data_IF_337191788330
#
_entry.id   IF_337191788330
#
_cell.length_a   1.000
_cell.length_b   1.000
_cell.length_c   1.000
_cell.angle_alpha   90.00
_cell.angle_beta   90.00
_cell.angle_gamma   90.00
#
_symmetry.space_group_name_H-M   'P 1'
#
loop_
_entity.id
_entity.type
_entity.pdbx_description
1 polymer ?
#
# COMPACT_ATOMS: atom_id res chain seq x y z
N UNK A 1 11.30 2.27 30.05
CA UNK A 1 11.50 1.86 28.97
C UNK A 1 11.02 1.52 27.96
N UNK A 2 10.06 0.97 27.64
CA UNK A 2 9.05 0.53 26.45
C UNK A 2 8.69 2.01 25.54
N UNK A 3 8.37 3.14 26.42
CA UNK A 3 7.81 4.34 25.98
C UNK A 3 8.76 5.49 25.29
N UNK A 4 10.52 4.77 25.14
CA UNK A 4 10.99 5.61 24.88
C UNK A 4 11.51 5.18 23.18
N UNK A 5 11.81 3.71 22.94
CA UNK A 5 11.69 3.12 22.22
C UNK A 5 10.56 3.35 21.11
N UNK A 6 9.39 3.56 21.39
CA UNK A 6 8.15 4.08 20.32
C UNK A 6 8.50 5.41 20.33
N UNK A 7 9.06 6.39 20.72
CA UNK A 7 9.28 7.58 20.21
C UNK A 7 10.36 7.87 19.43
N UNK A 8 11.50 6.95 19.63
CA UNK A 8 12.74 6.84 18.50
C UNK A 8 12.27 6.34 17.54
N UNK A 9 11.29 5.14 17.22
CA UNK A 9 10.26 4.43 16.08
C UNK A 9 9.72 5.34 15.04
N UNK A 10 8.82 6.00 15.90
CA UNK A 10 8.07 6.99 14.82
C UNK A 10 9.07 8.07 14.36
N UNK A 11 10.39 8.15 14.60
CA UNK A 11 11.44 9.60 13.97
C UNK A 11 11.87 8.64 12.73
N UNK A 12 11.91 7.40 13.07
CA UNK A 12 12.83 6.84 11.84
C UNK A 12 11.32 6.37 10.82
N UNK A 13 10.70 6.13 11.66
CA UNK A 13 9.50 5.70 10.28
C UNK A 13 9.03 6.62 9.91
N UNK A 14 8.75 7.79 9.96
CA UNK A 14 8.67 9.25 9.89
C UNK A 14 10.29 9.30 8.71
N UNK A 15 11.50 9.42 9.14
CA UNK A 15 12.66 9.60 8.04
C UNK A 15 12.73 8.65 6.89
N UNK A 16 11.90 7.44 7.40
CA UNK A 16 11.94 6.37 6.15
C UNK A 16 10.67 7.09 5.44
N UNK A 17 9.61 7.32 6.06
CA UNK A 17 8.54 8.00 4.89
C UNK A 17 8.80 9.40 3.95
N UNK A 18 9.86 10.20 4.42
CA UNK A 18 9.92 11.36 4.18
C UNK A 18 11.25 11.44 3.07
N UNK A 19 12.28 10.10 3.12
CA UNK A 19 13.52 9.53 2.35
C UNK A 19 12.62 8.98 1.42
N UNK A 20 12.07 8.05 1.52
CA UNK A 20 11.42 7.61 -0.02
C UNK A 20 10.80 8.44 -0.40
N UNK A 21 9.61 9.34 0.07
CA UNK A 21 9.18 10.39 -0.30
C UNK A 21 9.47 11.50 -1.20
N UNK A 22 10.97 11.84 -0.77
CA UNK A 22 12.16 12.93 -1.34
C UNK A 22 13.05 11.82 -2.33
N UNK A 23 13.19 11.05 -1.97
CA UNK A 23 13.74 10.36 -3.48
C UNK A 23 13.22 9.59 -4.09
N UNK A 24 11.77 9.47 -4.19
CA UNK A 24 11.10 8.98 -5.46
C UNK A 24 10.83 9.93 -6.57
N UNK A 25 11.33 10.87 -6.41
CA UNK A 25 11.63 12.31 -7.02
C UNK A 25 12.52 12.26 -8.49
N UNK A 26 13.77 11.41 -8.12
CA UNK A 26 14.46 11.36 -9.02
C UNK A 26 13.92 10.44 -10.51
N UNK A 27 13.73 10.93 -11.66
CA UNK A 27 13.46 10.51 -12.48
C UNK A 27 14.02 8.68 -13.29
N UNK A 28 14.12 7.78 -13.24
CA UNK A 28 14.35 6.93 -13.76
C UNK A 28 14.36 5.34 -12.85
N UNK A 29 14.80 4.19 -13.59
CA UNK A 29 15.06 3.02 -13.10
C UNK A 29 15.95 3.07 -12.16
N UNK A 30 17.15 3.92 -12.48
CA UNK A 30 18.14 4.31 -10.99
C UNK A 30 17.65 4.70 -10.36
N UNK A 31 16.92 6.05 -10.26
CA UNK A 31 16.50 6.88 -8.90
C UNK A 31 15.55 5.73 -8.01
N UNK A 32 14.69 4.77 -8.57
CA UNK A 32 13.85 3.58 -7.95
C UNK A 32 14.94 2.72 -7.43
N UNK A 33 16.09 2.47 -7.92
CA UNK A 33 16.89 1.69 -7.28
C UNK A 33 17.71 1.95 -6.41
N UNK A 34 18.32 3.12 -6.11
CA UNK A 34 18.81 3.83 -5.07
C UNK A 34 17.52 4.00 -3.52
N UNK A 35 16.91 4.47 -4.18
CA UNK A 35 15.47 4.56 -3.18
C UNK A 35 15.47 3.27 -2.41
N UNK A 36 15.00 1.99 -3.22
CA UNK A 36 15.02 1.15 -2.64
C UNK A 36 15.90 0.07 -1.84
N UNK A 37 17.45 0.71 -2.61
CA UNK A 37 18.60 0.36 -1.43
C UNK A 37 18.47 1.11 -0.18
N UNK A 38 18.13 2.08 -0.05
CA UNK A 38 17.84 3.08 1.24
C UNK A 38 17.03 2.36 2.03
N UNK A 39 15.60 2.30 1.29
CA UNK A 39 14.64 1.29 1.79
C UNK A 39 14.89 0.13 2.88
N UNK A 40 15.82 -0.76 1.64
CA UNK A 40 16.19 -1.94 2.38
C UNK A 40 17.71 -1.82 3.89
N UNK A 41 18.12 -1.16 3.31
CA UNK A 41 18.63 -0.73 4.42
C UNK A 41 18.67 -0.56 5.68
N UNK A 42 17.36 0.90 5.71
CA UNK A 42 17.27 1.20 7.09
C UNK A 42 15.71 -0.03 7.46
N UNK A 43 14.95 -0.82 6.67
CA UNK A 43 14.56 -1.85 6.91
C UNK A 43 15.28 -2.58 7.69
N UNK A 44 16.17 -3.67 7.26
CA UNK A 44 16.83 -4.63 7.37
C UNK A 44 17.78 -4.05 9.16
N UNK A 45 18.50 -2.85 8.93
CA UNK A 45 19.05 -2.45 10.43
C UNK A 45 17.79 -2.28 11.07
N UNK A 46 16.62 -1.96 11.03
CA UNK A 46 15.59 -2.22 12.22
C UNK A 46 15.15 -3.12 12.52
N UNK A 47 15.20 -4.00 11.72
CA UNK A 47 14.62 -5.31 12.02
C UNK A 47 16.16 -6.51 12.64
N UNK A 48 17.46 -5.92 12.54
CA UNK A 48 18.79 -6.14 12.97
C UNK A 48 18.45 -7.51 11.64
N UNK A 49 18.81 -7.73 10.08
CA UNK A 49 18.44 -8.90 9.49
C UNK A 49 19.98 -9.02 9.26
N UNK A 50 20.36 -10.44 9.33
CA UNK A 50 22.25 -10.69 8.65
C UNK A 50 22.18 -10.14 7.21
N UNK A 51 21.31 -10.09 6.61
CA UNK A 51 21.23 -9.29 5.07
C UNK A 51 19.89 -9.69 5.14
N UNK A 52 20.00 -8.80 3.80
CA UNK A 52 18.51 -8.28 3.05
C UNK A 52 18.26 -8.26 1.43
N UNK A 53 17.47 -8.92 0.83
CA UNK A 53 17.33 -8.76 -0.92
C UNK A 53 16.56 -7.94 -1.40
N UNK A 54 15.90 -7.27 -2.23
CA UNK A 54 14.93 -7.02 -2.58
C UNK A 54 14.67 -7.41 -4.39
N UNK A 55 13.93 -7.78 -4.32
CA UNK A 55 13.67 -8.68 -5.81
C UNK A 55 12.45 -7.86 -6.31
N UNK A 56 12.38 -7.62 -7.52
CA UNK A 56 11.01 -7.07 -8.46
C UNK A 56 11.17 -8.20 -9.52
N UNK A 57 9.72 -8.08 -10.11
CA UNK A 57 9.32 -9.42 -11.45
C UNK A 57 9.05 -8.39 -12.24
N UNK A 58 9.78 -8.49 -13.66
CA UNK A 58 9.68 -7.82 -14.71
C UNK A 58 9.22 -8.99 -15.98
N UNK A 59 7.80 -9.39 -16.46
CA UNK A 59 7.38 -10.34 -16.95
C UNK A 59 8.21 -12.00 -16.10
N UNK A 60 8.69 -12.64 -17.00
CA UNK A 60 9.29 -13.63 -16.24
C UNK A 60 10.78 -13.53 -15.49
N UNK A 61 11.47 -12.59 -15.54
CA UNK A 61 12.78 -12.06 -15.46
C UNK A 61 12.67 -11.44 -13.74
N UNK A 62 13.40 -12.08 -13.12
CA UNK A 62 13.70 -11.38 -11.67
C UNK A 62 15.15 -10.69 -12.14
N UNK A 63 14.67 -9.56 -11.35
CA UNK A 63 16.09 -8.32 -10.90
C UNK A 63 15.58 -7.93 -9.34
N UNK A 64 17.23 -7.46 -9.36
CA UNK A 64 17.57 -7.70 -8.35
C UNK A 64 17.35 -5.75 -7.84
N UNK A 65 16.77 -5.28 -7.16
CA UNK A 65 16.57 -4.09 -7.24
C UNK A 65 17.45 -3.25 -6.09
N UNK A 66 17.69 -4.00 -5.12
CA UNK A 66 18.17 -3.97 -3.89
C UNK A 66 18.88 -5.06 -2.79
N UNK A 67 20.01 -4.78 -1.96
CA UNK A 67 20.97 -5.69 -1.06
C UNK A 67 22.05 -5.38 -0.28
N UNK A 68 21.08 -6.04 0.89
CA UNK A 68 22.00 -5.54 1.82
C UNK A 68 22.90 -6.52 2.57
N UNK A 69 24.18 -6.27 2.31
CA UNK A 69 25.15 -7.67 3.21
C UNK A 69 25.25 -8.92 2.13
N UNK A 70 24.76 -8.30 1.33
CA UNK A 70 24.38 -9.57 0.33
C UNK A 70 25.56 -9.87 -1.25
N UNK A 71 26.02 -10.63 -1.72
CA UNK A 71 27.33 -11.16 -2.34
C UNK A 71 27.22 -11.93 -3.10
N UNK A 72 25.88 -12.90 -3.50
CA UNK A 72 25.93 -13.58 -4.36
C UNK A 72 24.34 -13.45 -5.47
N UNK A 73 25.04 -14.17 -7.00
CA UNK A 73 24.25 -13.85 -7.86
C UNK A 73 22.93 -14.83 -7.59
N UNK A 74 21.70 -13.71 -7.96
CA UNK A 74 20.50 -14.23 -7.95
C UNK A 74 19.70 -14.09 -8.65
N UNK A 75 20.26 -13.79 -10.33
CA UNK A 75 19.87 -14.01 -11.27
C UNK A 75 18.99 -14.67 -11.50
N UNK A 76 19.83 -16.39 -11.29
CA UNK A 76 18.66 -17.71 -11.98
C UNK A 76 18.05 -18.32 -10.92
N UNK A 77 17.67 -17.46 -9.54
CA UNK A 77 16.10 -17.86 -9.23
C UNK A 77 14.86 -18.31 -10.15
N UNK A 78 14.46 -18.71 -9.59
CA UNK A 78 13.07 -19.10 -10.82
C UNK A 78 11.86 -18.14 -9.66
N UNK A 79 11.13 -17.81 -10.40
CA UNK A 79 9.84 -16.67 -9.78
C UNK A 79 8.93 -17.52 -9.12
N UNK A 80 8.95 -18.61 -9.29
CA UNK A 80 7.91 -19.78 -8.72
C UNK A 80 7.91 -19.31 -7.55
N UNK A 81 9.73 -19.34 -6.95
CA UNK A 81 10.14 -19.55 -5.49
C UNK A 81 9.76 -18.65 -4.84
N UNK A 82 9.77 -17.49 -5.26
CA UNK A 82 9.88 -16.46 -4.53
C UNK A 82 8.28 -15.64 -4.59
N UNK A 83 7.43 -16.15 -5.47
CA UNK A 83 5.83 -16.12 -5.14
C UNK A 83 5.53 -16.74 -4.08
N UNK A 84 4.89 -15.60 -3.41
CA UNK A 84 3.93 -16.34 -1.69
C UNK A 84 2.74 -15.43 -1.71
N UNK A 85 1.68 -15.60 -0.85
CA UNK A 85 0.11 -15.32 -0.73
C UNK A 85 0.09 -14.55 0.24
N UNK A 86 1.40 -14.72 0.90
CA UNK A 86 1.51 -14.06 2.59
C UNK A 86 2.90 -13.74 2.43
N UNK A 87 3.80 -13.56 3.68
CA UNK A 87 4.80 -13.28 4.79
C UNK A 87 4.95 -15.10 4.84
N UNK A 88 6.05 -15.70 4.52
CA UNK A 88 6.97 -17.03 4.51
C UNK A 88 8.08 -16.69 5.36
N UNK A 89 7.49 -17.27 6.49
CA UNK A 89 9.31 -17.67 7.94
C UNK A 89 9.24 -19.18 7.44
N UNK A 90 10.62 -19.43 8.09
CA UNK A 90 11.37 -20.73 7.02
C UNK A 90 12.40 -20.74 7.49
N UNK A 91 12.67 -22.37 8.67
CA UNK A 91 13.90 -21.99 8.47
C UNK A 91 15.32 -22.39 7.51
N UNK A 92 16.37 -22.27 8.19
CA UNK A 92 17.21 -22.16 6.79
C UNK A 92 17.43 -23.56 6.28
N UNK A 93 17.54 -23.66 4.94
CA UNK A 93 17.75 -24.76 4.24
C UNK A 93 16.86 -24.73 2.93
N UNK A 94 15.51 -24.26 3.45
CA UNK A 94 14.22 -24.89 2.84
C UNK A 94 14.04 -23.80 1.65
N UNK A 95 14.71 -22.70 0.87
CA UNK A 95 14.85 -22.39 -0.24
C UNK A 95 16.06 -22.74 -0.77
N UNK A 96 16.31 -23.11 -1.87
CA UNK A 96 17.56 -23.38 -2.74
C UNK A 96 18.59 -22.82 -3.28
N UNK A 97 19.67 -22.40 -3.26
CA UNK A 97 20.69 -22.03 -3.79
C UNK A 97 20.67 -20.46 -4.80
N UNK A 98 21.06 -19.85 -4.58
CA UNK A 98 21.94 -19.30 -3.08
C UNK A 98 21.28 -18.46 -1.87
N UNK A 99 19.58 -18.87 -1.96
CA UNK A 99 19.02 -18.18 -0.68
C UNK A 99 18.67 -19.19 0.44
N UNK A 100 19.28 -20.04 0.26
CA UNK A 100 19.35 -21.06 1.70
C UNK A 100 19.61 -20.73 2.86
N UNK A 101 20.06 -19.30 3.42
CA UNK A 101 19.95 -18.73 4.43
C UNK A 101 18.96 -17.68 4.69
N UNK A 102 17.84 -17.78 3.87
CA UNK A 102 16.80 -16.90 3.71
C UNK A 102 15.79 -17.25 4.97
N UNK A 103 15.15 -16.66 5.70
CA UNK A 103 14.45 -17.02 6.78
C UNK A 103 12.88 -16.40 6.65
N UNK A 104 12.94 -15.05 6.16
CA UNK A 104 12.20 -14.58 5.85
C UNK A 104 12.00 -14.12 4.28
N UNK A 105 10.59 -14.68 3.65
CA UNK A 105 10.27 -13.85 2.59
C UNK A 105 8.87 -13.08 2.63
N UNK A 106 8.42 -11.98 2.09
CA UNK A 106 7.68 -11.14 2.39
C UNK A 106 7.24 -10.41 0.71
N UNK A 107 5.98 -10.76 0.00
CA UNK A 107 5.66 -10.67 -1.04
C UNK A 107 5.45 -8.51 -1.48
N UNK A 108 5.47 -8.42 -2.05
CA UNK A 108 5.42 -6.98 -2.66
C UNK A 108 4.57 -6.66 -3.56
N UNK A 109 3.20 -6.47 -3.48
CA UNK A 109 1.74 -6.27 -4.26
C UNK A 109 1.82 -4.63 -4.68
N UNK A 110 1.17 -4.70 -5.69
CA UNK A 110 0.84 -3.81 -6.85
C UNK A 110 -0.39 -3.94 -7.46
N UNK A 111 -1.75 -3.44 -6.88
CA UNK A 111 -3.08 -3.52 -7.61
C UNK A 111 -3.19 -5.09 -7.44
N UNK A 112 -3.14 -5.74 -6.06
CA UNK A 112 -3.52 -7.16 -6.00
C UNK A 112 -2.18 -8.08 -7.02
N UNK A 113 -1.54 -7.35 -7.87
CA UNK A 113 -0.34 -8.50 -8.48
C UNK A 113 1.03 -8.52 -7.20
N UNK A 114 1.11 -9.41 -7.46
CA UNK A 114 3.00 -9.54 -6.79
C UNK A 114 3.71 -8.96 -7.78
N UNK A 115 4.50 -7.99 -7.36
CA UNK A 115 5.37 -7.13 -8.27
C UNK A 115 7.08 -7.78 -7.56
N UNK A 116 7.19 -8.26 -6.43
CA UNK A 116 8.55 -8.54 -6.07
C UNK A 116 8.39 -9.02 -4.63
N UNK A 117 9.37 -9.15 -4.11
CA UNK A 117 9.54 -9.90 -2.57
C UNK A 117 10.57 -9.16 -2.45
N UNK A 118 11.18 -9.23 -0.57
CA UNK A 118 11.69 -8.98 -0.17
C UNK A 118 12.03 -10.26 0.69
N UNK A 119 13.54 -10.19 1.11
CA UNK A 119 14.18 -11.64 1.44
C UNK A 119 14.66 -11.47 2.26
N UNK A 120 14.93 -11.45 3.44
CA UNK A 120 15.17 -11.45 5.05
C UNK A 120 16.34 -12.86 5.53
N UNK A 121 17.28 -12.96 5.89
CA UNK A 121 18.23 -13.66 6.40
C UNK A 121 17.40 -13.55 7.69
N UNK A 122 18.22 -14.61 8.51
CA UNK A 122 17.66 -14.55 10.45
C UNK A 122 18.38 -12.99 10.79
N UNK A 123 17.88 -12.75 11.64
CA UNK A 123 17.39 -11.61 12.70
C UNK A 123 19.01 -12.03 13.63
N UNK A 124 19.96 -10.96 13.97
CA UNK A 124 21.29 -10.78 14.56
C UNK A 124 20.49 -11.83 15.94
N UNK A 125 20.85 -12.79 16.50
CA UNK A 125 21.10 -12.93 17.86
C UNK A 125 19.63 -14.61 18.26
N UNK A 126 18.68 -13.73 16.91
CA UNK A 126 17.72 -15.00 16.65
C UNK A 126 17.26 -15.76 16.02
N UNK A 127 16.60 -16.91 15.79
CA UNK A 127 16.21 -17.73 14.87
C UNK A 127 15.31 -16.98 13.91
N UNK A 128 14.24 -16.44 14.78
CA UNK A 128 12.80 -16.18 14.01
C UNK A 128 12.83 -14.45 14.23
N UNK A 129 11.95 -13.40 13.35
CA UNK A 129 11.56 -12.65 13.50
C UNK A 129 10.38 -12.38 14.66
N UNK A 130 9.92 -12.08 15.06
CA UNK A 130 8.56 -11.45 16.27
C UNK A 130 7.31 -11.32 15.31
N UNK A 131 6.46 -11.64 15.23
CA UNK A 131 5.31 -11.17 14.43
C UNK A 131 5.15 -10.11 14.43
N UNK A 132 5.45 -8.72 15.57
CA UNK A 132 5.39 -7.63 15.70
C UNK A 132 5.93 -6.93 14.68
N UNK A 133 7.25 -7.77 14.66
CA UNK A 133 8.29 -7.40 13.40
C UNK A 133 7.74 -7.36 11.90
N UNK A 134 7.31 -8.32 12.14
CA UNK A 134 6.78 -8.65 10.57
C UNK A 134 5.37 -8.16 10.07
N UNK A 135 4.73 -7.52 10.69
CA UNK A 135 3.59 -6.59 10.23
C UNK A 135 4.07 -5.03 10.18
N UNK A 136 5.25 -4.90 10.83
CA UNK A 136 5.98 -3.67 10.77
C UNK A 136 6.62 -3.71 8.72
N UNK A 137 7.69 -5.16 8.62
CA UNK A 137 7.89 -4.87 7.91
C UNK A 137 6.95 -5.30 6.46
N UNK A 138 5.51 -6.14 6.56
CA UNK A 138 4.54 -6.19 5.73
C UNK A 138 3.89 -4.39 5.37
N UNK A 139 3.90 -3.66 6.49
CA UNK A 139 3.73 -2.15 5.90
C UNK A 139 4.42 -1.38 5.57
N UNK A 140 6.06 -1.57 5.21
CA UNK A 140 6.67 -1.15 4.57
C UNK A 140 6.65 -1.89 2.84
N UNK A 141 6.46 -3.13 2.78
CA UNK A 141 6.75 -3.63 1.56
C UNK A 141 5.46 -3.14 0.66
N UNK A 142 3.90 -2.66 1.46
CA UNK A 142 2.81 -1.80 0.51
C UNK A 142 3.67 -0.64 0.43
N UNK A 143 4.50 -0.11 1.62
CA UNK A 143 4.88 1.11 0.47
C UNK A 143 5.71 1.34 -0.55
N UNK A 144 6.47 0.23 -0.63
CA UNK A 144 7.49 -0.08 -1.50
C UNK A 144 6.49 -0.27 -2.68
N UNK A 145 5.47 -1.08 -2.44
CA UNK A 145 4.53 -1.60 -3.95
C UNK A 145 4.17 -0.13 -4.24
N UNK A 146 3.74 0.67 -3.48
CA UNK A 146 3.11 2.22 -3.98
C UNK A 146 3.88 2.74 -4.33
N UNK A 147 5.25 2.87 -3.89
CA UNK A 147 6.37 3.67 -4.65
C UNK A 147 7.03 3.04 -6.00
N UNK A 148 7.11 1.90 -6.10
CA UNK A 148 7.61 0.81 -7.32
C UNK A 148 5.62 1.40 -8.36
N UNK A 149 4.94 1.30 -7.98
CA UNK A 149 3.45 2.16 -8.83
C UNK A 149 3.44 3.43 -9.38
N UNK A 150 4.10 4.05 -8.26
CA UNK A 150 4.17 5.89 -8.61
C UNK A 150 5.53 6.00 -9.96
N UNK A 151 6.21 5.45 -9.53
CA UNK A 151 7.46 5.86 -10.27
C UNK A 151 6.76 4.95 -11.94
N UNK A 152 6.52 3.96 -11.96
CA UNK A 152 6.00 3.30 -13.25
C UNK A 152 4.93 4.05 -14.10
N UNK A 153 3.78 4.62 -13.33
CA UNK A 153 2.85 5.71 -13.49
C UNK A 153 3.31 6.95 -14.26
N UNK A 154 4.53 7.59 -13.75
CA UNK A 154 5.44 8.66 -13.85
C UNK A 154 6.43 8.48 -15.39
N UNK A 155 6.68 7.13 -15.28
CA UNK A 155 7.55 6.88 -16.75
C UNK A 155 6.25 6.69 -17.98
N UNK A 156 5.33 5.94 -17.48
CA UNK A 156 4.26 5.96 -18.41
C UNK A 156 4.04 7.35 -19.16
N UNK A 157 3.87 8.22 -18.32
CA UNK A 157 3.37 9.58 -18.66
C UNK A 157 4.42 10.40 -19.38
N UNK A 158 5.87 9.96 -19.47
CA UNK A 158 6.71 10.61 -19.84
C UNK A 158 6.95 10.33 -21.26
N UNK A 159 6.79 9.09 -21.39
CA UNK A 159 6.71 8.19 -22.70
C UNK A 159 5.17 8.59 -23.62
N UNK A 160 4.50 8.61 -22.78
CA UNK A 160 3.33 9.45 -23.76
C UNK A 160 3.29 10.69 -24.06
N UNK A 161 4.00 11.90 -23.41
CA UNK A 161 4.72 13.13 -23.55
C UNK A 161 5.55 13.50 -24.62
N UNK A 162 6.33 11.94 -24.87
CA UNK A 162 7.50 12.16 -26.19
C UNK A 162 6.83 11.91 -27.18
N UNK A 163 5.91 11.38 -27.39
CA UNK A 163 4.68 11.23 -28.63
C UNK A 163 3.66 12.33 -28.92
N UNK A 164 3.65 13.75 -28.11
CA UNK A 164 2.57 14.83 -28.17
C UNK A 164 3.30 15.98 -27.97
N UNK A 165 3.84 16.46 -29.14
CA UNK A 165 4.56 17.85 -28.70
C UNK A 165 3.17 18.86 -28.35
N UNK A 166 3.40 18.81 -26.54
CA UNK A 166 3.00 20.24 -26.05
C UNK A 166 3.52 19.99 -24.32
N UNK A 167 4.34 20.45 -23.70
CA UNK A 167 4.25 19.85 -22.76
C UNK A 167 3.36 21.26 -21.74
N UNK A 168 2.72 20.78 -20.92
CA UNK A 168 2.03 21.14 -19.55
C UNK A 168 3.07 21.32 -18.76
N UNK A 169 3.53 22.04 -18.22
CA UNK A 169 4.42 22.40 -17.08
C UNK A 169 3.68 21.63 -15.68
N UNK A 170 4.47 20.60 -15.56
CA UNK A 170 3.65 19.92 -14.26
C UNK A 170 4.28 20.71 -13.38
N UNK A 171 3.63 21.84 -12.94
CA UNK A 171 3.92 22.28 -11.86
C UNK A 171 3.76 21.15 -10.49
N UNK A 172 4.81 20.99 -9.25
CA UNK A 172 4.96 20.47 -7.93
C UNK A 172 3.77 20.22 -7.71
N UNK A 173 3.87 19.22 -7.57
CA UNK A 173 2.22 18.58 -6.85
C UNK A 173 2.62 18.74 -5.26
N UNK A 174 2.33 19.55 -4.89
CA UNK A 174 2.26 20.44 -3.33
C UNK A 174 0.77 19.64 -3.60
N UNK A 175 0.70 18.81 -2.46
CA UNK A 175 -0.41 17.66 -2.15
C UNK A 175 -1.41 18.76 -1.26
N UNK A 176 -1.86 20.05 -1.85
CA UNK A 176 -3.19 20.41 -1.40
C UNK A 176 -3.99 19.96 -0.93
N UNK A 177 -4.30 19.55 0.19
CA UNK A 177 -5.61 18.53 0.68
C UNK A 177 -5.23 17.76 1.51
N UNK A 178 -5.01 18.00 3.19
CA UNK A 178 -4.70 16.97 3.95
C UNK A 178 -5.98 16.20 4.09
N UNK A 179 -6.50 15.02 3.35
CA UNK A 179 -7.47 14.41 3.50
C UNK A 179 -6.18 12.98 4.34
N UNK A 180 -6.59 13.18 5.74
CA UNK A 180 -6.11 12.13 6.59
C UNK A 180 -6.98 11.06 6.62
N UNK A 181 -6.22 9.85 6.10
CA UNK A 181 -6.28 8.70 6.44
C UNK A 181 -6.98 8.04 7.32
N UNK A 182 -6.72 8.34 9.01
CA UNK A 182 -7.56 8.39 10.11
C UNK A 182 -8.87 8.88 9.58
N UNK A 183 -9.22 9.86 9.59
CA UNK A 183 -10.47 10.77 9.07
C UNK A 183 -11.51 10.13 8.41
N UNK A 184 -10.68 9.63 6.89
CA UNK A 184 -11.47 8.67 6.25
C UNK A 184 -11.87 7.53 6.96
N UNK A 185 -10.95 6.53 7.91
CA UNK A 185 -11.28 5.59 8.29
C UNK A 185 -12.31 5.76 9.53
N UNK A 186 -12.48 6.76 10.20
CA UNK A 186 -13.36 7.25 11.01
C UNK A 186 -14.68 7.72 10.69
N UNK A 187 -14.70 8.30 9.29
CA UNK A 187 -16.17 8.66 8.10
C UNK A 187 -16.58 7.26 8.06
N UNK A 188 -15.72 6.25 7.62
CA UNK A 188 -16.12 4.52 7.05
C UNK A 188 -16.62 4.09 8.46
N UNK A 189 -16.49 4.21 9.64
CA UNK A 189 -16.89 3.37 10.64
C UNK A 189 -18.23 4.56 11.39
N UNK A 190 -18.75 5.02 11.05
CA UNK A 190 -19.88 6.29 11.44
C UNK A 190 -20.56 6.12 9.98
N UNK A 191 -20.50 5.60 9.03
CA UNK A 191 -21.34 5.66 8.09
C UNK A 191 -22.65 5.71 7.66
N UNK A 192 -23.20 5.23 8.78
CA UNK A 192 -24.73 5.28 8.64
C UNK A 192 -25.08 6.51 9.76
N UNK A 193 -24.29 7.04 9.85
CA UNK A 193 -24.37 8.49 11.23
C UNK A 193 -23.98 9.66 10.16
N UNK A 194 -25.77 10.36 9.20
CA UNK A 194 -25.42 11.04 8.56
C UNK A 194 -24.96 12.61 9.43
N UNK A 195 -25.44 12.75 10.56
CA UNK A 195 -25.07 13.77 11.49
C UNK A 195 -23.91 13.69 11.60
N UNK A 196 -22.87 12.54 11.97
CA UNK A 196 -21.66 13.14 12.12
C UNK A 196 -20.84 12.89 11.20
N UNK A 197 -21.14 12.23 9.69
CA UNK A 197 -20.38 12.87 8.08
C UNK A 197 -20.93 13.89 7.86
N UNK A 198 -21.77 14.59 8.01
CA UNK A 198 -22.02 16.39 7.77
C UNK A 198 -21.09 16.99 8.33
N UNK A 199 -20.57 16.56 9.80
CA UNK A 199 -19.64 17.30 10.31
C UNK A 199 -18.04 17.59 10.10
N UNK A 200 -17.77 15.88 9.32
CA UNK A 200 -16.57 15.73 9.08
C UNK A 200 -15.67 16.46 8.37
N UNK A 201 -13.96 16.10 8.40
CA UNK A 201 -13.50 16.97 7.58
C UNK A 201 -13.55 16.71 6.14
N UNK A 202 -14.72 15.66 5.73
CA UNK A 202 -14.46 15.17 4.29
C UNK A 202 -15.99 16.19 3.66
N UNK A 203 -16.78 16.45 4.59
CA UNK A 203 -17.59 17.24 4.52
C UNK A 203 -17.63 18.54 4.22
N UNK A 204 -16.17 19.10 4.15
CA UNK A 204 -15.88 20.52 3.59
C UNK A 204 -15.41 20.52 2.80
N UNK A 205 -14.88 19.27 1.76
CA UNK A 205 -14.24 19.55 0.66
C UNK A 205 -14.67 19.99 -0.28
N UNK A 206 -14.21 20.27 -1.32
CA UNK A 206 -14.69 21.15 -2.75
C UNK A 206 -15.42 19.96 -3.45
N UNK A 207 -15.62 18.68 -3.42
CA UNK A 207 -16.51 18.06 -3.82
C UNK A 207 -18.24 17.96 -3.32
N UNK A 208 -18.01 17.61 -2.16
CA UNK A 208 -19.20 17.65 -1.27
C UNK A 208 -19.77 19.04 -1.96
N UNK A 209 -18.94 20.34 -1.65
CA UNK A 209 -19.44 21.70 -1.80
C UNK A 209 -20.36 21.49 -3.57
N UNK A 210 -19.44 20.89 -4.72
CA UNK A 210 -20.07 20.86 -5.51
C UNK A 210 -21.62 20.28 -5.69
N UNK A 211 -21.80 19.37 -4.97
CA UNK A 211 -22.90 18.26 -5.07
C UNK A 211 -23.81 18.89 -4.38
N UNK A 212 -23.24 20.00 -3.32
CA UNK A 212 -24.92 20.32 -2.81
C UNK A 212 -25.27 21.35 -3.30
N UNK A 213 -26.94 21.30 -3.25
CA UNK A 213 -27.88 22.22 -3.49
C UNK A 213 -27.82 23.84 -3.02
N UNK A 214 -27.87 24.58 -4.17
CA UNK A 214 -27.67 26.05 -4.04
C UNK A 214 -28.22 26.74 -2.74
N UNK A 215 -29.39 26.32 -2.62
CA UNK A 215 -30.15 26.64 -1.50
C UNK A 215 -30.88 25.64 -0.52
N UNK A 216 -30.49 25.81 0.83
CA UNK A 216 -30.64 25.59 1.65
C UNK A 216 -30.35 23.89 2.38
N UNK A 217 -29.18 23.44 1.24
CA UNK A 217 -28.62 22.16 2.25
C UNK A 217 -28.66 22.03 3.94
N UNK A 218 -28.67 21.04 4.38
CA UNK A 218 -29.08 21.15 5.58
C UNK A 218 -27.70 20.00 6.10
N UNK A 219 -27.65 20.09 7.46
CA UNK A 219 -26.25 19.16 7.89
C UNK A 219 -26.29 17.96 7.65
N UNK A 220 -27.55 17.34 7.36
CA UNK A 220 -28.30 15.46 6.94
C UNK A 220 -27.94 15.52 5.17
N UNK A 221 -28.04 16.59 5.15
CA UNK A 221 -27.55 16.47 3.11
C UNK A 221 -26.58 16.12 3.01
N UNK A 222 -25.68 17.22 3.31
CA UNK A 222 -23.78 16.97 3.54
C UNK A 222 -23.96 15.55 3.68
N UNK A 223 -24.40 14.99 5.00
CA UNK A 223 -23.51 13.82 5.36
C UNK A 223 -24.25 12.67 4.36
N UNK A 224 -25.60 12.89 3.69
CA UNK A 224 -25.93 11.52 2.76
C UNK A 224 -24.60 12.18 1.46
N UNK A 225 -24.56 13.58 0.95
CA UNK A 225 -23.54 13.64 0.21
C UNK A 225 -22.19 12.63 0.44
N UNK A 226 -21.65 12.80 1.26
CA UNK A 226 -19.87 12.17 2.21
C UNK A 226 -20.59 10.46 1.69
N UNK A 227 -21.46 10.59 2.54
CA UNK A 227 -21.72 8.73 2.02
C UNK A 227 -21.82 8.43 1.13
N UNK A 228 -22.40 9.44 0.01
CA UNK A 228 -22.48 8.61 -1.82
C UNK A 228 -20.99 8.89 -2.24
N UNK A 229 -20.27 10.04 -1.90
CA UNK A 229 -18.71 10.02 -2.15
C UNK A 229 -18.12 8.80 -1.62
N UNK A 230 -18.08 8.41 -0.65
CA UNK A 230 -17.89 6.94 0.15
C UNK A 230 -18.08 6.18 -0.24
N UNK A 231 -19.42 5.99 -0.96
CA UNK A 231 -19.71 4.61 -1.54
C UNK A 231 -18.99 4.90 -3.16
N UNK A 232 -18.93 5.70 -3.81
CA UNK A 232 -18.74 5.94 -5.02
C UNK A 232 -17.21 5.15 -5.51
N UNK A 233 -16.06 6.24 -3.96
CA UNK A 233 -14.80 6.12 -4.03
C UNK A 233 -14.54 4.00 -3.77
N UNK A 234 -15.23 4.06 -2.83
CA UNK A 234 -15.08 2.81 -2.77
C UNK A 234 -15.52 1.48 -3.92
N UNK A 235 -16.40 1.70 -4.30
CA UNK A 235 -17.06 1.09 -5.60
C UNK A 235 -16.02 0.86 -6.65
N UNK A 236 -15.01 2.23 -6.90
CA UNK A 236 -14.18 2.46 -7.96
C UNK A 236 -12.63 1.29 -7.78
N UNK A 237 -13.22 0.34 -6.40
CA UNK A 237 -11.86 -0.24 -5.88
C UNK A 237 -12.03 -1.65 -6.99
N UNK A 238 -13.32 -1.58 -7.38
CA UNK A 238 -13.84 -2.82 -7.83
C UNK A 238 -12.94 -3.56 -9.26
N UNK A 239 -12.67 -4.01 -9.30
CA UNK A 239 -11.50 -4.91 -10.70
C UNK A 239 -12.60 -4.41 -11.79
N UNK A 240 -12.31 -4.32 -12.73
CA UNK A 240 -12.47 -4.42 -14.36
C UNK A 240 -13.32 -5.75 -14.63
N UNK A 241 -13.83 -6.52 -14.03
CA UNK A 241 -13.79 -8.63 -14.26
C UNK A 241 -15.41 -8.67 -13.69
N UNK A 242 -15.42 -9.63 -13.84
CA UNK A 242 -17.34 -9.98 -14.02
C UNK A 242 -16.82 -10.67 -12.28
N UNK A 243 -17.95 -10.66 -11.40
CA UNK A 243 -18.08 -10.95 -10.39
C UNK A 243 -17.33 -13.11 -10.22
N UNK A 244 -16.45 -12.84 -9.54
CA UNK A 244 -16.19 -14.19 -9.71
C UNK A 244 -17.56 -15.12 -9.27
N UNK A 245 -17.82 -15.88 -9.55
CA UNK A 245 -18.50 -17.02 -9.30
C UNK A 245 -17.71 -18.01 -8.41
N UNK A 246 -16.87 -18.47 -8.44
CA UNK A 246 -16.16 -19.03 -6.60
C UNK A 246 -15.77 -18.13 -6.15
N UNK A 247 -14.65 -18.59 -5.06
CA UNK A 247 -14.28 -17.70 -4.13
C UNK A 247 -13.09 -16.76 -4.84
N UNK A 248 -13.28 -15.36 -4.45
CA UNK A 248 -12.84 -13.92 -4.83
C UNK A 248 -11.40 -13.76 -4.73
N UNK A 249 -11.11 -13.69 -6.06
CA UNK A 249 -9.59 -13.47 -6.03
C UNK A 249 -9.30 -12.09 -5.18
N UNK A 250 -7.68 -12.11 -5.37
CA UNK A 250 -7.43 -10.99 -4.24
C UNK A 250 -7.41 -9.66 -4.57
N UNK A 251 -6.83 -9.50 -6.37
CA UNK A 251 -7.71 -8.31 -6.82
C UNK A 251 -9.43 -8.02 -6.14
N UNK A 252 -10.25 -8.43 -5.75
CA UNK A 252 -11.41 -8.14 -5.59
C UNK A 252 -11.40 -7.65 -3.52
N UNK A 253 -10.32 -8.17 -3.24
CA UNK A 253 -10.23 -8.26 -1.69
C UNK A 253 -10.34 -6.89 -1.15
N UNK A 254 -10.19 -5.80 -1.85
CA UNK A 254 -9.73 -4.43 -1.02
C UNK A 254 -11.52 -3.71 -1.22
N UNK A 255 -12.09 -4.13 -2.51
CA UNK A 255 -13.32 -3.36 -1.94
C UNK A 255 -14.18 -4.06 -1.20
N UNK A 256 -13.84 -5.80 -1.22
CA UNK A 256 -14.99 -6.66 -0.56
C UNK A 256 -14.68 -6.55 1.04
N UNK A 257 -13.68 -6.14 1.71
CA UNK A 257 -13.45 -5.97 2.32
C UNK A 257 -13.91 -4.77 3.59
N UNK A 258 -13.95 -3.42 2.44
CA UNK A 258 -14.44 -2.04 2.64
C UNK A 258 -16.13 -2.49 2.48
N UNK A 259 -16.59 -3.03 1.54
CA UNK A 259 -17.89 -3.28 1.51
C UNK A 259 -18.60 -3.74 2.34
N UNK A 260 -17.90 -5.11 2.94
CA UNK A 260 -18.48 -6.11 3.83
C UNK A 260 -18.71 -5.50 5.19
N UNK A 261 -17.76 -4.91 5.35
CA UNK A 261 -17.09 -4.55 6.51
C UNK A 261 -17.82 -2.92 7.05
N UNK A 262 -17.99 -2.16 5.92
CA UNK A 262 -18.82 -0.52 6.21
C UNK A 262 -19.88 -0.94 5.85
N UNK A 263 -20.42 -0.96 4.48
CA UNK A 263 -21.63 -0.97 4.27
C UNK A 263 -22.55 -1.99 4.19
N UNK A 264 -22.57 -3.35 4.64
CA UNK A 264 -22.85 -4.55 4.82
C UNK A 264 -23.37 -5.20 6.39
N UNK A 265 -22.27 -3.84 7.07
CA UNK A 265 -21.97 -4.57 8.67
C UNK A 265 -21.62 -5.62 8.97
N UNK A 266 -20.73 -6.60 8.50
CA UNK A 266 -20.51 -8.22 8.52
C UNK A 266 -19.37 -7.91 9.42
N UNK A 267 -19.19 -8.91 9.95
CA UNK A 267 -18.29 -9.17 11.20
C UNK A 267 -16.98 -9.66 10.45
N UNK A 268 -15.71 -8.58 11.25
CA UNK A 268 -14.65 -9.10 10.28
C UNK A 268 -13.98 -10.66 10.36
N UNK A 269 -14.38 -11.45 11.16
CA UNK A 269 -14.55 -12.86 11.58
C UNK A 269 -15.24 -13.66 10.46
N UNK A 270 -16.74 -13.15 9.59
CA UNK A 270 -16.98 -14.03 8.82
C UNK A 270 -16.76 -13.34 7.53
N UNK A 271 -16.34 -12.35 7.48
CA UNK A 271 -15.33 -11.89 5.62
C UNK A 271 -13.94 -12.74 5.74
N UNK A 272 -13.09 -12.62 6.67
CA UNK A 272 -11.81 -13.74 7.34
C UNK A 272 -12.18 -14.23 6.88
N UNK A 273 -13.26 -15.48 7.24
CA UNK A 273 -13.55 -16.77 6.67
C UNK A 273 -13.99 -17.04 5.61
N UNK A 274 -14.92 -15.99 5.16
CA UNK A 274 -15.28 -15.98 3.14
C UNK A 274 -14.56 -15.79 2.16
N UNK A 275 -13.41 -15.15 3.23
CA UNK A 275 -11.51 -14.64 1.52
C UNK A 275 -10.98 -16.00 1.75
N UNK A 276 -10.93 -16.61 2.85
CA UNK A 276 -10.14 -17.59 3.71
C UNK A 276 -8.51 -17.03 3.71
N UNK A 277 -8.68 -15.57 4.60
CA UNK A 277 -7.80 -15.00 4.98
C UNK A 277 -7.67 -14.70 6.61
N UNK A 278 -6.02 -15.25 6.65
CA UNK A 278 -5.66 -14.55 8.00
C UNK A 278 -6.18 -13.07 8.85
N UNK A 279 -6.27 -12.61 9.89
CA UNK A 279 -6.67 -11.62 10.81
C UNK A 279 -5.45 -10.38 10.27
N UNK A 280 -4.43 -11.02 10.05
CA UNK A 280 -3.18 -9.72 9.48
C UNK A 280 -3.12 -9.98 7.75
N UNK A 281 -3.59 -10.42 7.21
CA UNK A 281 -3.81 -9.97 5.58
C UNK A 281 -5.10 -9.25 5.54
N UNK A 282 -6.22 -9.58 6.81
CA UNK A 282 -7.30 -8.96 6.61
C UNK A 282 -7.07 -7.44 6.97
N UNK A 283 -6.51 -7.24 8.06
CA UNK A 283 -6.09 -5.58 8.74
C UNK A 283 -5.13 -5.17 7.45
N UNK A 284 -4.04 -5.78 7.13
CA UNK A 284 -3.64 -5.06 6.16
C UNK A 284 -4.52 -4.35 4.64
N UNK A 285 -4.75 -5.34 3.96
CA UNK A 285 -5.70 -5.26 2.94
C UNK A 285 -6.56 -3.98 3.15
N UNK A 286 -7.56 -3.79 4.66
CA UNK A 286 -8.26 -2.92 4.84
C UNK A 286 -7.25 -1.54 5.03
N UNK A 287 -6.59 -1.44 5.75
CA UNK A 287 -5.64 -0.39 5.59
C UNK A 287 -4.62 0.35 4.23
N UNK A 288 -4.59 -0.96 3.52
CA UNK A 288 -4.25 -0.43 2.05
C UNK A 288 -5.56 -0.26 1.31
N UNK A 289 -6.49 -0.78 1.44
CA UNK A 289 -7.92 -0.46 0.65
C UNK A 289 -8.24 1.05 1.16
N UNK A 290 -8.25 1.93 2.75
CA UNK A 290 -8.76 2.83 2.86
C UNK A 290 -7.94 3.84 2.53
N UNK A 291 -6.22 3.67 2.24
CA UNK A 291 -5.28 4.41 1.45
C UNK A 291 -6.16 4.50 -0.25
N UNK A 292 -6.20 3.83 -1.05
CA UNK A 292 -7.31 3.60 -2.25
C UNK A 292 -7.57 4.39 -2.36
N UNK A 293 -8.76 4.31 -1.29
CA UNK A 293 -10.17 5.57 -1.02
C UNK A 293 -9.72 6.66 -0.72
N UNK A 294 -8.64 7.45 -0.10
CA UNK A 294 -8.04 8.44 -0.16
C UNK A 294 -7.60 9.06 -1.23
N UNK A 295 -6.64 8.43 -2.12
CA UNK A 295 -5.92 8.72 -3.04
C UNK A 295 -7.75 8.93 -4.46
N UNK A 296 -8.31 7.87 -4.49
CA UNK A 296 -9.87 7.72 -5.30
C UNK A 296 -10.46 9.76 -5.24
N UNK A 297 -10.78 9.78 -3.91
CA UNK A 297 -11.27 10.77 -3.10
C UNK A 297 -10.17 12.14 -3.85
N UNK A 298 -9.23 12.26 -3.52
CA UNK A 298 -8.35 13.36 -4.03
C UNK A 298 -8.08 13.31 -5.61
N UNK A 299 -7.92 12.06 -6.26
CA UNK A 299 -7.97 12.31 -7.16
C UNK A 299 -9.56 13.19 -8.24
N UNK A 300 -10.60 12.28 -7.92
CA UNK A 300 -12.18 13.13 -7.47
C UNK A 300 -12.30 14.35 -7.40
N UNK A 301 -11.49 15.33 -6.36
CA UNK A 301 -11.44 16.74 -6.10
C UNK A 301 -10.38 17.45 -7.08
N UNK A 302 -9.80 16.79 -7.72
CA UNK A 302 -8.56 17.57 -8.36
C UNK A 302 -9.23 17.38 -10.00
N UNK A 303 -10.50 16.82 -9.83
CA UNK A 303 -11.38 16.48 -11.32
C UNK A 303 -12.54 17.83 -11.85
N UNK A 304 -12.76 18.35 -10.24
CA UNK A 304 -13.87 19.81 -10.06
C UNK A 304 -13.24 20.79 -9.87
N UNK A 305 -12.39 21.32 -10.01
CA UNK A 305 -11.61 22.22 -10.35
C UNK A 305 -10.34 22.44 -11.23
#
# INVERSE_FOLDING_TARGET
>A
RRYLDLFFYRKEERLLRQNIRQLSFRVGDQGLKETLELALDLTCTSVRATFGLMVTFHGDENRLMAAYRWNKDVSKISRNVLISDDFQQSDPGNLPEPLEEVTLLIPIYVQGDQTGTILLGPPINSIRYPITEIDRLLDVSDQIGTTIQQVRQGSQLLEQAVHTIQVPKISSLKTTGDLNVQELENALRNLHDFAFLGDSGLAKSKLVTARLPEHNATHLDRGKIVYTLLEEAVTRLKPNKAYPDDIPTREWYPYLILHYAYFEDKLNRDIMSQLYISEGTFNRTRRSAIRSVTRVLVELEKSVG
#
